data_IF_371467851726
#
_entry.id   IF_371467851726
#
_cell.length_a   1.000
_cell.length_b   1.000
_cell.length_c   1.000
_cell.angle_alpha   90.00
_cell.angle_beta   90.00
_cell.angle_gamma   90.00
#
_symmetry.space_group_name_H-M   'P 1'
#
loop_
_entity.id
_entity.type
_entity.pdbx_description
1 polymer ?
#
# COMPACT_ATOMS: atom_id res chain seq x y z
N UNK A 1 6.41 -7.95 -8.57
CA UNK A 1 5.48 -7.66 -9.62
C UNK A 1 5.21 -6.40 -10.34
N UNK A 2 4.49 -6.59 -11.44
CA UNK A 2 4.60 -5.46 -12.30
C UNK A 2 3.44 -4.93 -12.17
N UNK A 3 2.93 -3.65 -11.86
CA UNK A 3 1.56 -3.18 -12.13
C UNK A 3 1.61 -2.23 -13.62
N UNK A 4 0.49 -1.97 -13.67
CA UNK A 4 0.19 -1.14 -15.62
C UNK A 4 -1.21 -0.34 -14.82
N UNK A 5 -1.28 1.18 -14.90
CA UNK A 5 -2.39 1.73 -15.29
C UNK A 5 -2.22 1.78 -16.62
N UNK A 6 -3.62 1.67 -17.02
CA UNK A 6 -3.87 2.28 -18.57
C UNK A 6 -5.53 3.07 -18.92
N UNK A 7 -4.75 4.25 -19.10
CA UNK A 7 -5.94 5.28 -18.89
C UNK A 7 -7.20 5.18 -17.99
N UNK A 8 -6.41 5.53 -16.56
CA UNK A 8 -7.07 4.85 -15.27
C UNK A 8 -7.46 6.64 -15.03
N UNK A 9 -9.09 6.54 -14.76
CA UNK A 9 -10.00 8.11 -14.39
C UNK A 9 -10.73 7.23 -12.79
N UNK A 10 -10.60 8.05 -11.81
CA UNK A 10 -11.28 7.83 -10.76
C UNK A 10 -11.65 9.56 -9.79
N UNK A 11 -12.72 8.90 -9.78
CA UNK A 11 -13.71 10.11 -8.73
C UNK A 11 -14.05 9.52 -6.97
N UNK A 12 -13.92 9.91 -5.95
CA UNK A 12 -14.31 9.15 -4.85
C UNK A 12 -15.79 9.56 -5.22
N UNK A 13 -16.44 8.56 -4.69
CA UNK A 13 -17.99 8.60 -4.51
C UNK A 13 -19.00 9.89 -3.87
N UNK A 14 -18.49 10.41 -3.10
CA UNK A 14 -18.52 11.58 -2.88
C UNK A 14 -18.43 12.59 -2.95
N UNK A 15 -17.70 12.68 -4.77
CA UNK A 15 -17.40 14.01 -5.09
C UNK A 15 -17.57 13.68 -6.21
N UNK A 16 -18.12 14.61 -7.34
CA UNK A 16 -18.40 14.59 -8.86
C UNK A 16 -17.28 15.68 -9.36
N UNK A 17 -15.88 15.16 -8.93
CA UNK A 17 -15.06 15.79 -9.42
C UNK A 17 -13.80 14.45 -9.94
N UNK A 18 -13.06 14.47 -10.95
CA UNK A 18 -12.27 13.39 -10.84
C UNK A 18 -11.04 13.59 -10.24
N UNK A 19 -10.63 12.91 -9.56
CA UNK A 19 -9.20 13.04 -8.79
C UNK A 19 -8.22 12.78 -9.60
N UNK A 20 -8.34 11.31 -10.43
CA UNK A 20 -7.63 11.31 -11.36
C UNK A 20 -8.14 11.23 -12.79
N UNK A 21 -7.14 11.53 -13.76
CA UNK A 21 -8.09 12.24 -15.17
C UNK A 21 -6.96 11.20 -16.15
N UNK A 22 -7.23 10.37 -16.83
CA UNK A 22 -6.46 9.96 -17.80
C UNK A 22 -5.06 8.88 -17.53
N UNK A 23 -4.89 8.54 -16.05
CA UNK A 23 -3.33 8.13 -15.92
C UNK A 23 -3.06 6.60 -16.51
N UNK A 24 -1.99 6.92 -17.59
CA UNK A 24 -0.94 5.76 -17.88
C UNK A 24 0.10 5.67 -16.98
N UNK A 25 0.62 4.70 -16.28
CA UNK A 25 2.05 4.35 -16.23
C UNK A 25 2.64 2.82 -15.87
N UNK A 26 3.29 2.61 -15.89
CA UNK A 26 3.85 1.09 -15.54
C UNK A 26 4.82 1.11 -14.35
N UNK A 27 5.11 0.45 -13.42
CA UNK A 27 5.73 0.10 -12.25
C UNK A 27 6.15 -1.13 -12.87
N UNK A 28 7.29 -1.56 -13.06
CA UNK A 28 8.65 -2.62 -13.59
C UNK A 28 8.56 -3.51 -11.89
N UNK A 29 8.36 -4.89 -12.28
CA UNK A 29 8.73 -5.60 -11.19
C UNK A 29 10.09 -5.12 -10.38
N UNK A 30 10.79 -5.15 -8.84
CA UNK A 30 12.11 -4.84 -8.46
C UNK A 30 12.15 -3.15 -8.58
N UNK A 31 11.18 -2.56 -9.11
CA UNK A 31 11.54 -0.85 -9.62
C UNK A 31 10.63 -0.36 -8.60
N UNK A 32 11.80 0.81 -7.89
CA UNK A 32 11.35 1.78 -6.65
C UNK A 32 10.86 3.26 -7.44
N UNK A 33 9.27 3.17 -7.53
CA UNK A 33 8.66 4.45 -7.87
C UNK A 33 8.62 5.24 -6.53
N UNK A 34 8.81 7.17 -7.25
CA UNK A 34 8.52 7.92 -6.22
C UNK A 34 7.39 8.76 -7.40
N UNK A 35 6.25 9.20 -6.22
CA UNK A 35 5.42 10.28 -6.61
C UNK A 35 5.37 11.50 -6.48
N UNK A 36 6.10 12.33 -6.99
CA UNK A 36 6.04 13.60 -6.59
C UNK A 36 5.47 14.64 -6.85
N UNK A 37 4.63 15.59 -6.15
CA UNK A 37 3.93 16.72 -6.45
C UNK A 37 2.76 17.09 -5.57
N UNK A 38 2.20 18.30 -5.72
CA UNK A 38 1.60 19.34 -4.42
C UNK A 38 0.93 18.42 -3.61
N UNK A 39 0.57 18.70 -2.66
CA UNK A 39 -0.67 18.32 -2.06
C UNK A 39 -2.01 18.16 -2.55
N UNK A 40 -2.82 17.13 -2.35
CA UNK A 40 -3.93 16.96 -3.14
C UNK A 40 -4.21 16.87 -4.64
N UNK A 41 -3.11 16.65 -5.21
CA UNK A 41 -2.93 16.08 -6.53
C UNK A 41 -3.02 14.54 -6.84
N UNK A 42 -3.50 13.98 -6.13
CA UNK A 42 -3.71 12.22 -6.12
C UNK A 42 -3.29 11.38 -5.78
N UNK A 43 -1.70 11.83 -5.44
CA UNK A 43 -0.57 10.70 -5.20
C UNK A 43 -1.47 9.44 -3.99
N UNK A 44 -1.56 10.21 -2.85
CA UNK A 44 -2.62 9.01 -2.25
C UNK A 44 -3.83 8.21 -2.90
N UNK A 45 -4.26 9.11 -4.10
CA UNK A 45 -4.97 8.12 -4.54
C UNK A 45 -4.72 6.80 -5.51
N UNK A 46 -3.62 6.96 -5.78
CA UNK A 46 -3.20 6.20 -6.57
C UNK A 46 -2.56 4.61 -5.92
N UNK A 47 -1.90 5.62 -5.00
CA UNK A 47 -1.69 3.90 -3.64
C UNK A 47 -2.91 3.34 -3.27
N UNK A 48 -4.21 4.16 -3.07
CA UNK A 48 -5.69 3.59 -2.33
C UNK A 48 -5.80 2.74 -3.93
N UNK A 49 -5.78 2.82 -5.28
CA UNK A 49 -6.71 2.09 -5.74
C UNK A 49 -5.54 0.82 -6.16
N UNK A 50 -4.22 0.89 -6.08
CA UNK A 50 -3.36 -0.42 -6.29
C UNK A 50 -3.39 -1.39 -4.81
N UNK A 51 -4.26 -0.32 -4.04
CA UNK A 51 -4.45 -1.28 -2.39
C UNK A 51 -5.84 -1.66 -2.63
N UNK A 52 -6.75 -1.19 -3.74
CA UNK A 52 -8.25 -2.34 -3.95
C UNK A 52 -8.73 -1.13 -2.76
N UNK A 53 -8.82 0.14 -2.51
CA UNK A 53 -9.38 0.69 -1.49
C UNK A 53 -10.89 1.33 -1.92
N UNK A 54 -10.82 1.69 -3.21
CA UNK A 54 -11.83 2.23 -4.14
C UNK A 54 -11.66 1.23 -5.27
N UNK A 55 -12.40 1.04 -6.00
CA UNK A 55 -12.16 0.43 -7.75
C UNK A 55 -12.76 2.01 -8.49
N UNK A 56 -11.64 1.94 -9.70
CA UNK A 56 -11.72 2.79 -11.09
C UNK A 56 -12.79 3.93 -11.45
N UNK A 57 -13.44 4.53 -12.04
CA UNK A 57 -13.88 4.14 -12.69
C UNK A 57 -14.28 3.99 -14.17
N UNK A 58 -12.83 4.48 -14.69
CA UNK A 58 -12.50 3.76 -16.27
C UNK A 58 -11.11 3.43 -16.15
N UNK A 59 -10.63 2.96 -17.33
CA UNK A 59 -9.90 2.06 -17.72
C UNK A 59 -9.81 0.86 -16.99
N UNK A 60 -8.23 0.67 -16.69
CA UNK A 60 -7.71 -0.58 -15.96
C UNK A 60 -6.38 -0.43 -15.56
N UNK A 61 -6.48 -1.43 -14.42
CA UNK A 61 -5.28 -1.90 -13.30
C UNK A 61 -4.89 -3.24 -13.52
N UNK A 62 -3.69 -3.31 -13.55
CA UNK A 62 -3.70 -4.92 -14.03
C UNK A 62 -1.77 -5.23 -13.10
N UNK A 63 -1.83 -6.21 -12.06
CA UNK A 63 -0.96 -6.49 -11.44
C UNK A 63 -0.10 -7.95 -12.49
N UNK A 64 0.99 -7.93 -12.84
CA UNK A 64 1.80 -9.17 -13.70
C UNK A 64 0.60 -9.60 -14.78
N UNK A 65 -0.13 -8.40 -15.28
CA UNK A 65 -1.24 -8.90 -16.56
C UNK A 65 -2.75 -9.03 -15.97
N UNK A 66 -2.95 -9.26 -14.68
CA UNK A 66 -4.12 -9.59 -14.30
C UNK A 66 -4.75 -8.28 -13.88
N UNK A 67 -6.08 -8.13 -14.01
CA UNK A 67 -7.30 -7.10 -13.54
C UNK A 67 -6.56 -7.43 -12.27
N UNK A 68 -6.41 -6.35 -11.42
CA UNK A 68 -6.75 -6.11 -10.19
C UNK A 68 -7.89 -6.20 -9.27
N UNK A 69 -8.93 -6.17 -9.77
CA UNK A 69 -10.42 -6.77 -8.98
C UNK A 69 -10.39 -8.05 -9.35
N UNK A 70 -9.80 -8.39 -9.94
CA UNK A 70 -9.89 -10.45 -10.00
C UNK A 70 -8.84 -11.18 -8.89
N UNK A 71 -7.83 -10.42 -8.24
CA UNK A 71 -7.60 -10.85 -7.23
C UNK A 71 -8.66 -10.89 -5.63
N UNK A 72 -8.48 -11.88 -5.13
CA UNK A 72 -8.84 -12.00 -4.03
C UNK A 72 -8.26 -11.01 -3.01
N UNK A 73 -8.98 -10.07 -2.38
CA UNK A 73 -9.10 -8.71 -1.72
C UNK A 73 -7.64 -8.68 -0.61
N UNK A 74 -7.76 -9.82 0.42
CA UNK A 74 -7.03 -10.52 1.98
C UNK A 74 -5.47 -11.03 0.96
N UNK A 75 -5.66 -11.44 -0.14
CA UNK A 75 -4.22 -12.10 -0.71
C UNK A 75 -3.54 -11.19 -1.43
N UNK A 76 -3.96 -9.81 -1.98
CA UNK A 76 -3.45 -8.46 -2.50
C UNK A 76 -2.86 -8.27 -1.07
N UNK A 77 -4.08 -7.79 -0.14
CA UNK A 77 -2.83 -7.36 0.90
C UNK A 77 -2.14 -7.69 1.70
N UNK A 78 -2.17 -8.90 1.34
CA UNK A 78 -0.90 -10.26 1.94
C UNK A 78 0.69 -9.65 1.21
N UNK A 79 0.49 -9.37 -0.02
CA UNK A 79 1.19 -8.79 -1.05
C UNK A 79 2.05 -7.70 -1.40
N UNK A 80 1.40 -6.57 0.10
CA UNK A 80 1.44 -5.39 -0.21
C UNK A 80 1.56 -4.98 1.08
N UNK A 81 2.60 -5.10 1.90
CA UNK A 81 3.05 -4.16 2.96
C UNK A 81 2.95 -2.44 3.08
N UNK A 82 2.20 -2.23 3.70
CA UNK A 82 1.42 -0.63 4.20
C UNK A 82 1.93 0.42 4.96
N UNK A 83 2.86 1.49 4.75
CA UNK A 83 3.35 2.15 6.08
C UNK A 83 2.66 3.55 5.85
N UNK A 84 2.15 4.10 6.51
CA UNK A 84 0.98 5.12 6.34
C UNK A 84 1.63 5.64 6.95
N UNK A 85 1.63 7.40 6.38
CA UNK A 85 2.39 8.85 6.77
C UNK A 85 1.71 9.08 8.28
N UNK A 86 0.68 8.99 8.62
CA UNK A 86 0.12 8.21 10.26
C UNK A 86 -0.16 7.35 10.54
N UNK A 87 0.83 6.64 11.37
CA UNK A 87 1.07 5.10 11.91
C UNK A 87 -0.16 5.14 12.68
N UNK A 88 -0.97 4.09 12.96
CA UNK A 88 -1.32 4.49 14.16
C UNK A 88 -1.03 2.63 14.77
N UNK A 89 -0.88 3.56 16.50
CA UNK A 89 -0.57 2.10 17.48
C UNK A 89 -2.22 1.80 18.23
N UNK A 90 -1.46 0.63 18.44
CA UNK A 90 -3.03 -0.26 19.11
C UNK A 90 -2.40 -0.14 20.62
N UNK A 91 -3.60 -0.27 21.49
CA UNK A 91 -3.40 -0.15 22.61
C UNK A 91 -2.53 -1.57 23.25
N UNK A 92 -1.23 -1.68 23.47
CA UNK A 92 -0.48 -3.06 23.68
C UNK A 92 1.05 -2.72 23.99
N UNK A 93 1.57 -3.69 24.25
CA UNK A 93 2.69 -3.91 24.34
C UNK A 93 3.35 -2.96 22.92
N UNK A 94 5.18 -2.96 22.78
CA UNK A 94 5.75 -2.83 21.35
C UNK A 94 5.81 -3.85 20.80
N UNK A 95 5.83 -5.47 21.39
CA UNK A 95 5.62 -6.44 20.88
C UNK A 95 4.49 -6.63 20.13
N UNK A 96 3.43 -6.24 20.24
CA UNK A 96 2.10 -6.67 19.92
C UNK A 96 1.78 -5.62 18.57
N UNK A 97 2.53 -4.61 18.97
CA UNK A 97 2.35 -3.97 17.68
C UNK A 97 3.24 -3.85 16.23
N UNK A 98 4.55 -4.50 16.79
CA UNK A 98 5.68 -4.73 15.66
C UNK A 98 4.78 -6.10 15.16
N UNK A 99 4.51 -7.02 15.89
CA UNK A 99 3.94 -8.20 15.23
C UNK A 99 2.33 -8.05 14.68
N UNK A 100 2.38 -6.62 14.89
CA UNK A 100 0.50 -6.40 14.12
C UNK A 100 0.33 -6.92 12.73
N UNK A 101 -0.34 -8.13 11.92
CA UNK A 101 -0.44 -7.87 10.88
C UNK A 101 0.52 -9.02 10.35
N UNK A 102 1.63 -9.73 11.61
CA UNK A 102 2.19 -10.79 11.19
C UNK A 102 1.47 -12.21 11.55
N UNK A 103 1.30 -12.81 10.70
CA UNK A 103 0.60 -14.46 11.03
C UNK A 103 1.68 -15.71 11.46
N UNK A 104 2.48 -15.37 11.44
CA UNK A 104 3.42 -16.73 11.69
C UNK A 104 4.06 -16.33 13.36
N UNK A 105 4.35 -17.77 13.93
CA UNK A 105 4.85 -17.27 15.10
C UNK A 105 6.52 -17.10 14.85
N UNK A 106 6.83 -16.45 15.80
CA UNK A 106 7.78 -15.43 15.42
C UNK A 106 8.77 -14.95 17.21
N UNK A 107 10.31 -15.02 17.12
CA UNK A 107 11.20 -15.70 18.20
C UNK A 107 11.53 -13.98 18.65
N UNK A 108 11.76 -13.89 19.96
CA UNK A 108 11.99 -12.69 20.51
C UNK A 108 13.30 -11.93 19.74
N UNK A 109 14.31 -13.04 19.29
CA UNK A 109 15.52 -12.41 18.69
C UNK A 109 14.87 -12.54 17.25
N UNK A 110 14.25 -12.89 16.13
CA UNK A 110 13.79 -12.47 15.12
C UNK A 110 12.84 -10.67 15.41
N UNK A 111 12.26 -10.69 16.41
CA UNK A 111 11.52 -9.45 16.57
C UNK A 111 12.73 -8.11 17.13
N UNK A 112 14.28 -8.99 17.43
CA UNK A 112 14.84 -7.88 17.99
C UNK A 112 15.70 -7.59 16.65
N UNK A 113 15.80 -8.14 15.96
CA UNK A 113 16.59 -8.63 14.55
C UNK A 113 15.95 -7.32 13.80
N UNK A 114 14.92 -7.21 13.51
CA UNK A 114 13.71 -6.92 12.53
C UNK A 114 13.78 -5.04 13.52
N UNK A 115 13.55 -4.70 14.60
CA UNK A 115 13.72 -3.57 15.01
C UNK A 115 15.26 -3.08 15.26
N UNK A 116 15.97 -3.61 15.27
CA UNK A 116 17.53 -2.67 14.98
C UNK A 116 17.83 -2.37 13.48
N UNK A 117 17.01 -3.26 12.37
CA UNK A 117 16.80 -2.47 11.30
C UNK A 117 16.12 -1.67 11.31
N UNK A 118 15.29 -1.42 11.46
CA UNK A 118 13.96 -0.26 11.92
C UNK A 118 14.60 0.92 12.57
N UNK A 119 15.54 0.82 13.24
CA UNK A 119 16.17 1.90 14.16
C UNK A 119 15.35 2.09 15.30
N UNK A 120 14.89 0.51 15.88
CA UNK A 120 13.64 1.10 16.85
C UNK A 120 13.78 0.48 18.26
N UNK A 121 14.74 -0.57 18.45
CA UNK A 121 15.40 -1.25 19.13
C UNK A 121 15.62 -0.46 20.35
N UNK A 122 16.06 0.79 20.46
CA UNK A 122 16.01 1.54 21.77
C UNK A 122 15.08 2.02 22.59
N UNK A 123 13.95 1.83 21.76
CA UNK A 123 12.45 1.84 22.18
C UNK A 123 11.80 0.56 22.88
N UNK A 124 12.46 -0.66 23.17
CA UNK A 124 12.43 -1.52 23.50
C UNK A 124 13.11 -1.89 24.92
N UNK A 125 13.26 -0.92 25.86
CA UNK A 125 14.67 -1.34 26.46
C UNK A 125 14.16 -0.15 27.90
#
# INVERSE_FOLDING_TARGET
>A
MEIVFDHVSFKYPSRNVFTLNDVSFQIKSGQSVAFVDHSGSGKSTIVQLIERFYDITEGSITIDGQNIKDFDIRWLHKQMPFISQEPFLFHGTIKENVLYGVFDEKTDEEIMDVLEQANAKKFFI
#
